data_IF_917517124124
#
_entry.id   IF_917517124124
#
_cell.length_a   1.000
_cell.length_b   1.000
_cell.length_c   1.000
_cell.angle_alpha   90.00
_cell.angle_beta   90.00
_cell.angle_gamma   90.00
#
_symmetry.space_group_name_H-M   'P 1'
#
loop_
_entity.id
_entity.type
_entity.pdbx_description
1 polymer ?
#
# COMPACT_ATOMS: atom_id res chain seq x y z
N UNK A 1 -24.31 27.19 -45.47
CA UNK A 1 -23.21 26.65 -44.68
C UNK A 1 -23.64 27.20 -43.32
N UNK A 2 -24.33 26.07 -43.03
CA UNK A 2 -24.39 25.84 -40.92
C UNK A 2 -23.10 26.11 -40.17
N UNK A 3 -22.95 26.84 -39.62
CA UNK A 3 -21.77 26.63 -38.58
C UNK A 3 -22.21 26.32 -37.55
N UNK A 4 -22.05 24.66 -36.83
CA UNK A 4 -22.06 23.91 -36.00
C UNK A 4 -21.71 24.81 -34.80
N UNK A 5 -22.15 25.57 -34.02
CA UNK A 5 -21.64 26.50 -33.01
C UNK A 5 -21.62 25.13 -31.65
N UNK A 6 -20.51 24.94 -31.91
CA UNK A 6 -19.64 23.48 -30.74
C UNK A 6 -20.20 24.48 -29.60
N UNK A 7 -21.04 23.80 -28.73
CA UNK A 7 -21.41 24.10 -27.48
C UNK A 7 -20.23 24.09 -26.21
N UNK A 8 -20.30 25.19 -25.42
CA UNK A 8 -18.92 25.26 -24.92
C UNK A 8 -19.59 24.75 -23.42
N UNK A 9 -18.93 23.39 -23.15
CA UNK A 9 -19.49 22.80 -22.02
C UNK A 9 -19.72 23.68 -20.62
N UNK A 10 -20.40 23.67 -20.08
CA UNK A 10 -20.34 24.90 -18.62
C UNK A 10 -19.59 24.43 -17.97
N UNK A 11 -18.88 25.99 -17.41
CA UNK A 11 -17.81 26.23 -16.82
C UNK A 11 -17.79 25.03 -15.75
N UNK A 12 -19.09 25.39 -14.99
CA UNK A 12 -19.14 24.15 -13.94
C UNK A 12 -19.39 22.48 -13.70
N UNK A 13 -19.60 22.18 -15.51
CA UNK A 13 -19.44 20.86 -16.08
C UNK A 13 -17.67 20.44 -15.92
N UNK A 14 -17.46 21.27 -16.34
CA UNK A 14 -15.94 21.26 -16.82
C UNK A 14 -15.23 21.02 -15.67
N UNK A 15 -15.91 21.50 -14.19
CA UNK A 15 -14.74 21.81 -13.02
C UNK A 15 -15.03 20.25 -12.35
N UNK A 16 -16.39 19.89 -12.29
CA UNK A 16 -16.72 18.30 -12.02
C UNK A 16 -16.00 17.49 -12.73
N UNK A 17 -16.04 17.36 -13.77
CA UNK A 17 -15.37 16.21 -15.20
C UNK A 17 -14.11 16.35 -14.60
N UNK A 18 -13.57 17.60 -13.97
CA UNK A 18 -12.17 17.21 -13.63
C UNK A 18 -11.98 16.75 -12.29
N UNK A 19 -12.63 17.42 -11.64
CA UNK A 19 -12.35 16.45 -10.12
C UNK A 19 -12.57 14.89 -10.16
N UNK A 20 -13.90 14.55 -11.04
CA UNK A 20 -13.79 13.20 -10.93
C UNK A 20 -12.65 12.39 -11.71
N UNK A 21 -11.96 12.89 -12.77
CA UNK A 21 -10.63 12.66 -13.01
C UNK A 21 -9.66 12.41 -12.03
N UNK A 22 -10.05 13.28 -11.34
CA UNK A 22 -8.39 13.63 -10.63
C UNK A 22 -8.55 12.30 -9.47
N UNK A 23 -9.94 12.71 -8.92
CA UNK A 23 -10.35 11.34 -7.94
C UNK A 23 -10.04 10.04 -8.26
N UNK A 24 -10.78 9.47 -9.55
CA UNK A 24 -10.25 8.35 -10.09
C UNK A 24 -8.66 7.80 -10.50
N UNK A 25 -8.13 8.85 -10.73
CA UNK A 25 -6.79 8.90 -11.03
C UNK A 25 -5.78 8.37 -9.67
N UNK A 26 -6.28 9.18 -8.42
CA UNK A 26 -5.73 9.16 -7.13
C UNK A 26 -5.81 7.82 -6.65
N UNK A 27 -7.40 7.41 -6.90
CA UNK A 27 -7.76 6.07 -6.42
C UNK A 27 -7.12 4.83 -7.02
N UNK A 28 -6.45 4.79 -8.25
CA UNK A 28 -6.12 3.59 -8.99
C UNK A 28 -4.33 3.72 -8.43
N UNK A 29 -4.08 4.72 -8.15
CA UNK A 29 -2.05 5.63 -7.84
C UNK A 29 -1.86 4.30 -5.97
N UNK A 30 -3.55 5.14 -5.08
CA UNK A 30 -3.88 4.02 -4.03
C UNK A 30 -4.05 2.83 -4.59
N UNK A 31 -4.04 2.12 -4.85
CA UNK A 31 -4.26 0.94 -4.94
C UNK A 31 -3.47 0.27 -4.22
N UNK A 32 -4.73 -0.57 -2.84
CA UNK A 32 -3.35 -0.48 -1.80
C UNK A 32 -2.49 -1.45 -1.29
N UNK A 33 -1.33 -0.70 -1.28
CA UNK A 33 0.33 -1.05 -1.37
C UNK A 33 0.15 -2.25 -0.16
N UNK A 34 0.07 -3.50 -0.85
CA UNK A 34 -0.20 -5.27 -0.15
C UNK A 34 0.77 -5.27 1.37
N UNK A 35 -0.08 -5.24 2.64
CA UNK A 35 0.63 -5.38 3.92
C UNK A 35 1.37 -6.90 3.95
N UNK A 36 2.41 -7.02 4.59
CA UNK A 36 3.09 -8.03 4.77
C UNK A 36 2.30 -9.79 5.03
N UNK A 37 1.19 -9.79 5.78
CA UNK A 37 0.63 -10.92 6.13
C UNK A 37 -0.59 -11.52 4.34
N UNK A 38 -0.67 -10.01 4.39
CA UNK A 38 -1.25 -10.73 2.78
C UNK A 38 -0.41 -11.37 2.02
N UNK A 39 0.99 -10.80 1.47
CA UNK A 39 2.36 -11.15 0.66
C UNK A 39 2.22 -12.39 1.62
N UNK A 40 2.67 -12.91 2.35
CA UNK A 40 3.14 -14.11 3.40
C UNK A 40 2.13 -15.13 3.20
N UNK A 41 0.54 -14.77 3.13
CA UNK A 41 -0.05 -15.67 3.51
C UNK A 41 -0.11 -15.84 5.43
N UNK A 42 -0.05 -15.01 6.10
CA UNK A 42 0.10 -15.23 7.23
C UNK A 42 -1.75 -15.46 8.17
N UNK A 43 -1.56 -16.35 8.66
CA UNK A 43 -2.79 -17.14 9.51
C UNK A 43 -3.45 -16.16 10.27
N UNK A 44 -4.57 -15.98 10.40
CA UNK A 44 -5.44 -14.82 11.00
C UNK A 44 -5.03 -14.81 12.54
N UNK A 45 -4.99 -16.14 13.46
CA UNK A 45 -4.57 -16.56 14.71
C UNK A 45 -3.20 -15.74 15.08
N UNK A 46 -2.26 -15.55 13.67
CA UNK A 46 -0.56 -14.87 14.06
C UNK A 46 -1.43 -13.53 13.67
N UNK A 47 -1.14 -12.88 12.40
CA UNK A 47 -1.45 -11.74 12.16
C UNK A 47 -1.98 -10.45 13.16
N UNK A 48 -3.37 -11.28 13.72
CA UNK A 48 -4.72 -10.17 14.68
C UNK A 48 -3.50 -9.93 15.79
N UNK A 49 -2.58 -10.59 15.88
CA UNK A 49 -1.33 -10.14 17.15
C UNK A 49 -0.17 -9.66 16.81
N UNK A 50 0.10 -9.44 15.46
CA UNK A 50 1.42 -8.92 15.29
C UNK A 50 1.62 -7.11 15.24
N UNK A 51 2.88 -6.96 16.07
CA UNK A 51 2.45 -5.72 16.23
C UNK A 51 2.84 -4.77 15.16
N UNK A 52 3.05 -5.25 13.65
CA UNK A 52 2.66 -4.68 12.56
C UNK A 52 1.71 -4.76 12.05
N UNK A 53 0.44 -5.06 12.29
CA UNK A 53 -1.11 -5.59 12.20
C UNK A 53 -1.70 -3.82 13.01
N UNK A 54 -1.29 -4.16 14.05
CA UNK A 54 -1.88 -3.66 15.33
C UNK A 54 -1.22 -1.98 15.13
N UNK A 55 -0.08 -1.42 14.84
CA UNK A 55 0.62 -0.52 14.20
C UNK A 55 0.11 -0.13 13.25
N UNK A 56 -0.67 -0.58 12.39
CA UNK A 56 -0.92 -0.29 11.14
C UNK A 56 0.22 0.10 10.21
N UNK A 57 1.16 -0.86 10.31
CA UNK A 57 2.78 -0.73 9.53
C UNK A 57 2.80 -1.84 8.77
N UNK A 58 1.48 -2.65 8.09
CA UNK A 58 1.93 -3.70 7.42
C UNK A 58 2.96 -3.83 6.66
N UNK A 59 3.00 -2.34 5.78
CA UNK A 59 4.11 -2.15 4.40
C UNK A 59 5.39 -1.69 5.01
N UNK A 60 6.13 -1.52 6.49
CA UNK A 60 6.51 -1.39 7.07
C UNK A 60 7.17 -2.45 8.07
N UNK A 61 6.94 -3.76 8.12
CA UNK A 61 6.68 -4.61 9.31
C UNK A 61 8.27 -4.46 9.77
N UNK A 62 9.05 -5.06 8.94
CA UNK A 62 10.55 -4.70 9.89
C UNK A 62 10.64 -3.67 10.88
N UNK A 63 10.10 -2.70 11.24
CA UNK A 63 10.05 -1.55 11.97
C UNK A 63 9.14 -1.83 13.17
N UNK A 64 8.33 -3.00 13.32
CA UNK A 64 7.45 -3.19 14.55
C UNK A 64 7.71 -4.35 15.25
N UNK A 65 8.01 -5.73 13.72
CA UNK A 65 7.75 -6.82 14.03
C UNK A 65 9.06 -7.79 13.71
N UNK A 66 10.02 -7.11 12.79
CA UNK A 66 11.05 -7.53 12.28
C UNK A 66 12.08 -7.39 12.96
N UNK A 67 13.32 -7.58 12.07
CA UNK A 67 14.46 -7.42 13.05
C UNK A 67 14.98 -5.67 13.03
N UNK A 68 14.10 -5.09 12.46
CA UNK A 68 14.45 -3.10 12.47
C UNK A 68 13.93 -3.13 13.34
N UNK A 69 12.78 -3.60 14.46
CA UNK A 69 12.11 -3.04 15.74
C UNK A 69 13.25 -2.50 16.31
N UNK A 70 14.14 -2.71 16.66
CA UNK A 70 15.33 -2.52 17.89
C UNK A 70 14.55 -3.36 19.52
N UNK A 71 14.14 -4.29 19.00
CA UNK A 71 13.52 -5.52 20.29
C UNK A 71 13.75 -6.90 19.62
N UNK A 72 13.11 -7.89 20.13
CA UNK A 72 13.43 -9.08 19.76
C UNK A 72 12.03 -9.24 18.68
N UNK A 73 12.37 -9.68 17.52
CA UNK A 73 11.18 -9.73 16.34
C UNK A 73 10.48 -10.55 16.35
N UNK A 74 9.00 -10.31 16.53
CA UNK A 74 7.85 -10.76 16.34
C UNK A 74 7.29 -12.29 15.51
N UNK A 75 8.05 -11.36 14.38
CA UNK A 75 8.46 -12.94 13.23
C UNK A 75 8.34 -13.90 12.86
N UNK A 76 7.98 -14.91 12.74
CA UNK A 76 8.36 -16.15 12.92
C UNK A 76 9.81 -16.46 11.29
N UNK A 77 9.45 -15.86 10.41
CA UNK A 77 10.35 -15.70 9.49
C UNK A 77 11.57 -15.34 10.01
N UNK A 78 11.49 -14.29 10.71
CA UNK A 78 12.99 -13.49 11.45
C UNK A 78 14.12 -14.78 11.77
N UNK A 79 13.04 -15.47 12.46
CA UNK A 79 13.68 -16.27 13.71
C UNK A 79 14.77 -17.25 12.22
N UNK A 80 14.40 -17.66 11.15
CA UNK A 80 15.40 -18.15 10.01
C UNK A 80 16.15 -17.39 9.17
N UNK A 81 15.81 -16.13 9.06
CA UNK A 81 16.82 -15.65 8.27
C UNK A 81 18.22 -14.54 9.10
N UNK A 82 18.73 -13.98 8.47
CA UNK A 82 19.87 -13.04 9.38
C UNK A 82 19.28 -11.73 9.90
N UNK A 83 18.56 -10.90 8.76
CA UNK A 83 17.57 -10.09 8.96
C UNK A 83 16.57 -10.01 8.20
N UNK A 84 16.07 -8.62 8.26
CA UNK A 84 14.83 -8.77 6.92
C UNK A 84 15.46 -7.92 5.86
N UNK A 85 16.56 -7.69 5.48
CA UNK A 85 17.46 -7.58 4.27
C UNK A 85 16.88 -9.09 3.31
N UNK A 86 16.75 -10.14 3.91
CA UNK A 86 16.75 -11.53 3.19
C UNK A 86 15.47 -11.72 2.78
N UNK A 87 14.49 -11.25 3.88
CA UNK A 87 12.91 -10.91 3.68
C UNK A 87 12.47 -11.03 2.40
N UNK A 88 11.82 -11.55 1.65
CA UNK A 88 11.11 -11.42 0.39
C UNK A 88 10.31 -10.62 0.48
N UNK A 89 9.30 -10.44 1.02
CA UNK A 89 8.32 -9.35 1.26
C UNK A 89 9.51 -8.01 1.73
N UNK A 90 10.41 -7.48 2.46
CA UNK A 90 11.09 -6.56 2.18
C UNK A 90 12.01 -6.10 0.66
N UNK A 91 12.36 -6.93 0.28
CA UNK A 91 13.20 -6.95 -1.14
C UNK A 91 11.85 -6.61 -1.84
N UNK A 92 10.53 -7.04 -1.72
CA UNK A 92 9.78 -6.74 -3.11
C UNK A 92 9.50 -5.25 -2.90
N UNK A 93 8.91 -4.79 -1.78
CA UNK A 93 8.43 -3.18 -1.60
C UNK A 93 9.42 -2.20 -1.40
N UNK A 94 10.93 -3.15 -1.41
CA UNK A 94 12.43 -2.17 -1.59
C UNK A 94 12.55 -1.67 -3.51
N UNK A 95 11.90 -2.82 -4.14
CA UNK A 95 12.04 -2.75 -5.60
C UNK A 95 10.81 -2.23 -5.94
N UNK A 96 9.46 -1.96 -5.74
CA UNK A 96 8.51 -1.14 -6.37
C UNK A 96 8.89 0.03 -5.89
N UNK A 97 9.87 0.58 -4.59
CA UNK A 97 9.60 2.11 -4.26
C UNK A 97 10.48 2.73 -5.78
#
# INVERSE_FOLDING_TARGET
MEKEKKKIPCPARMAIEGLEKAFAQWGIEHTEKQACWQFTNCPANVYLRCPAFTGHAGRRCWLMAGSFSGKNPYCIHSKKLKDCTECSFYKEVKNTT
#
